data_IF_244856514791
#
_entry.id   IF_244856514791
#
_cell.length_a   1.000
_cell.length_b   1.000
_cell.length_c   1.000
_cell.angle_alpha   90.00
_cell.angle_beta   90.00
_cell.angle_gamma   90.00
#
_symmetry.space_group_name_H-M   'P 1'
#
loop_
_entity.id
_entity.type
_entity.pdbx_description
1 polymer ?
#
# COMPACT_ATOMS: atom_id res chain seq x y z
N UNK A 1 -12.63 -4.32 8.50
CA UNK A 1 -12.05 -4.09 7.20
C UNK A 1 -11.01 -3.24 7.15
N UNK A 2 -10.05 -3.43 5.79
CA UNK A 2 -9.16 -3.40 5.97
C UNK A 2 -8.85 -2.44 4.90
N UNK A 3 -8.20 -0.91 5.45
CA UNK A 3 -7.98 0.49 4.83
C UNK A 3 -6.60 0.38 4.67
N UNK A 4 -6.42 0.77 3.40
CA UNK A 4 -4.68 0.43 2.67
C UNK A 4 -5.21 1.74 2.05
N UNK A 5 -3.87 2.67 2.10
CA UNK A 5 -3.16 3.87 1.10
C UNK A 5 -1.91 4.03 0.88
N UNK A 6 -2.06 3.71 -0.58
CA UNK A 6 -0.93 3.86 -1.31
C UNK A 6 -0.11 5.53 -1.60
N UNK A 7 0.76 5.64 -0.92
CA UNK A 7 1.48 6.78 -1.53
C UNK A 7 1.86 6.69 -2.49
N UNK A 8 2.02 7.93 -3.54
CA UNK A 8 2.76 7.69 -5.23
C UNK A 8 3.05 8.90 -5.43
N UNK A 9 4.01 9.37 -6.58
CA UNK A 9 4.28 10.30 -7.24
C UNK A 9 4.15 10.52 -8.57
N UNK A 10 2.74 10.70 -9.00
CA UNK A 10 2.86 10.40 -10.22
C UNK A 10 2.48 9.27 -11.08
N UNK A 11 2.05 8.90 -11.79
CA UNK A 11 2.04 8.06 -12.88
C UNK A 11 3.21 7.25 -13.32
N UNK A 12 4.02 7.18 -12.37
CA UNK A 12 5.37 6.58 -12.75
C UNK A 12 5.49 5.07 -12.72
N UNK A 13 6.08 4.54 -13.87
CA UNK A 13 6.09 2.70 -14.04
C UNK A 13 6.28 2.07 -12.17
N UNK A 14 6.55 2.17 -11.34
CA UNK A 14 6.64 1.83 -10.19
C UNK A 14 6.06 2.12 -9.34
N UNK A 15 4.79 3.36 -9.56
CA UNK A 15 3.89 3.89 -8.91
C UNK A 15 2.59 2.73 -9.26
N UNK A 16 2.93 3.16 -10.87
CA UNK A 16 1.74 1.87 -11.19
C UNK A 16 1.38 0.62 -11.02
N UNK A 17 3.05 0.18 -10.91
CA UNK A 17 3.18 -1.65 -10.67
C UNK A 17 2.85 -1.76 -8.79
N UNK A 18 3.14 -0.61 -8.29
CA UNK A 18 2.76 -0.78 -7.19
C UNK A 18 1.08 -1.19 -6.39
N UNK A 19 0.41 -0.13 -7.35
CA UNK A 19 -0.98 -0.43 -7.74
C UNK A 19 -1.93 -1.81 -7.92
N UNK A 20 -1.07 -2.36 -8.92
CA UNK A 20 -1.40 -3.26 -9.59
C UNK A 20 -0.67 -4.38 -8.67
N UNK A 21 0.22 -4.78 -8.05
CA UNK A 21 0.54 -5.58 -7.22
C UNK A 21 -0.22 -5.43 -5.70
N UNK A 22 -0.56 -4.25 -5.52
CA UNK A 22 -0.94 -4.05 -4.33
C UNK A 22 -2.83 -4.82 -4.58
N UNK A 23 -3.00 -4.26 -5.48
CA UNK A 23 -4.47 -4.81 -5.74
C UNK A 23 -4.52 -6.35 -6.11
N UNK A 24 -3.53 -7.07 -6.72
CA UNK A 24 -3.59 -8.68 -6.99
C UNK A 24 -3.58 -9.07 -5.55
N UNK A 25 -2.51 -8.64 -4.26
CA UNK A 25 -2.20 -8.81 -3.32
C UNK A 25 -3.62 -9.01 -2.05
N UNK A 26 -4.52 -7.71 -2.28
CA UNK A 26 -5.87 -7.66 -1.82
C UNK A 26 -7.36 -8.48 -2.59
N UNK A 27 -6.89 -8.85 -3.90
CA UNK A 27 -8.10 -9.72 -4.23
C UNK A 27 -7.72 -11.31 -3.72
N UNK A 28 -6.26 -11.81 -3.51
CA UNK A 28 -6.24 -12.99 -3.23
C UNK A 28 -6.32 -13.32 -2.06
N UNK A 29 -6.31 -12.31 -1.18
CA UNK A 29 -5.90 -12.58 0.69
C UNK A 29 -7.27 -11.48 1.17
N UNK A 30 -7.85 -10.31 0.33
CA UNK A 30 -8.51 -9.78 1.22
C UNK A 30 -10.23 -9.54 0.68
N UNK A 31 -10.17 -10.26 -0.36
CA UNK A 31 -11.82 -10.34 -1.73
C UNK A 31 -12.83 -9.93 -0.42
N UNK A 32 -13.44 -8.52 -1.01
CA UNK A 32 -14.46 -8.16 -0.24
C UNK A 32 -14.16 -7.62 0.78
N UNK A 33 -13.02 -7.38 1.56
CA UNK A 33 -12.36 -6.68 3.27
C UNK A 33 -11.57 -5.92 3.30
N UNK A 34 -11.73 -4.92 1.95
CA UNK A 34 -10.35 -3.96 1.66
C UNK A 34 -10.80 -2.77 0.52
N UNK A 35 -10.35 -1.74 1.57
CA UNK A 35 -10.16 -0.27 0.62
C UNK A 35 -8.71 -0.10 0.33
N UNK A 36 -8.85 0.32 -1.01
CA UNK A 36 -7.44 1.20 -1.35
C UNK A 36 -7.72 2.60 -1.50
N UNK A 37 -7.35 3.43 -0.64
CA UNK A 37 -6.65 5.00 -1.04
C UNK A 37 -5.81 5.28 -2.05
N UNK A 38 -5.43 5.95 -2.96
CA UNK A 38 -4.62 5.97 -3.63
C UNK A 38 -4.29 7.46 -3.24
N UNK A 39 -2.46 7.94 -3.15
CA UNK A 39 -2.92 9.39 -2.69
C UNK A 39 -1.57 9.87 -3.64
N UNK A 40 -1.67 10.54 -4.81
CA UNK A 40 -0.62 11.00 -5.53
C UNK A 40 -0.03 12.52 -4.89
N UNK A 41 1.19 12.43 -4.43
CA UNK A 41 1.59 13.27 -3.58
C UNK A 41 2.45 14.74 -4.44
N UNK A 42 2.10 14.54 -5.75
CA UNK A 42 2.57 16.02 -6.36
C UNK A 42 1.37 16.75 -6.74
N UNK A 43 0.32 15.80 -6.43
CA UNK A 43 -1.41 16.38 -6.59
C UNK A 43 -1.27 17.18 -5.10
N UNK A 44 -1.06 16.62 -3.73
CA UNK A 44 -1.27 16.85 -2.43
C UNK A 44 -0.45 16.50 -1.54
N UNK A 45 0.74 17.31 -1.50
CA UNK A 45 2.22 17.22 -0.90
C UNK A 45 1.77 17.41 0.22
N UNK A 46 0.82 18.13 0.88
CA UNK A 46 0.51 17.95 2.20
C UNK A 46 0.51 16.71 3.12
N UNK A 47 -0.19 15.67 2.60
CA UNK A 47 -0.43 14.31 3.01
C UNK A 47 0.46 13.59 3.55
N UNK A 48 1.63 13.96 3.07
CA UNK A 48 2.76 12.79 3.19
C UNK A 48 3.08 13.54 4.87
N UNK A 49 3.10 14.08 5.53
CA UNK A 49 2.94 14.89 6.48
C UNK A 49 2.35 13.50 7.29
N UNK A 50 1.32 13.41 7.36
CA UNK A 50 0.10 12.18 8.24
C UNK A 50 0.17 11.33 8.35
N UNK A 51 1.28 10.78 7.78
CA UNK A 51 1.59 9.32 7.79
C UNK A 51 3.50 9.40 7.69
N UNK A 52 3.49 10.41 7.83
CA UNK A 52 5.91 10.50 7.69
C UNK A 52 6.13 9.83 6.78
N UNK A 53 5.58 9.79 5.66
CA UNK A 53 6.18 9.46 4.61
C UNK A 53 7.42 10.01 4.15
N UNK A 54 8.77 9.08 4.15
CA UNK A 54 9.91 9.75 3.27
C UNK A 54 10.39 8.95 2.27
N UNK A 55 9.67 7.96 1.68
CA UNK A 55 10.01 7.12 -0.09
C UNK A 55 8.57 7.17 -0.57
N UNK A 56 8.62 6.88 -2.01
CA UNK A 56 7.55 6.60 -2.96
C UNK A 56 7.79 5.41 -3.77
N UNK A 57 6.95 4.63 -4.31
CA UNK A 57 5.78 4.76 -3.62
C UNK A 57 6.19 4.20 -1.98
N UNK A 58 4.91 4.31 -1.25
CA UNK A 58 5.09 3.33 0.14
C UNK A 58 3.74 3.26 0.14
N UNK A 59 3.33 1.92 1.54
CA UNK A 59 2.09 1.55 1.54
C UNK A 59 1.48 1.56 2.69
N UNK A 60 0.62 1.93 3.15
CA UNK A 60 0.34 2.28 4.36
C UNK A 60 -0.94 1.53 4.67
N UNK A 61 -1.04 0.71 6.22
CA UNK A 61 -1.85 -0.17 6.49
C UNK A 61 -2.48 0.65 7.79
N UNK A 62 -3.49 1.56 7.28
CA UNK A 62 -4.18 1.84 8.35
C UNK A 62 -5.44 1.22 9.61
N UNK A 63 -6.14 0.29 8.79
CA UNK A 63 -6.80 -0.63 9.14
C UNK A 63 -6.48 -1.99 9.16
N UNK A 64 -6.25 -3.05 10.09
CA UNK A 64 -6.81 -3.37 11.22
C UNK A 64 -5.36 -2.61 11.53
N UNK A 65 -5.31 -1.99 13.27
CA UNK A 65 -4.20 -2.04 13.73
C UNK A 65 -3.37 -2.54 14.45
N UNK A 66 -2.03 -2.47 14.24
CA UNK A 66 -1.23 -1.26 14.37
C UNK A 66 -0.90 -0.57 12.89
N UNK A 67 -0.49 0.40 12.86
CA UNK A 67 -0.17 1.08 11.53
C UNK A 67 0.90 0.26 10.79
N UNK A 68 1.41 0.12 9.31
CA UNK A 68 2.22 -0.30 9.29
C UNK A 68 2.78 0.59 7.68
N UNK A 69 3.69 0.40 7.77
CA UNK A 69 4.22 0.82 6.02
C UNK A 69 5.43 -0.06 5.57
N UNK A 70 4.98 -0.03 4.24
CA UNK A 70 6.00 -1.15 3.43
C UNK A 70 6.40 0.16 1.65
N UNK A 71 7.45 0.26 2.05
CA UNK A 71 8.12 1.23 1.05
C UNK A 71 8.71 0.01 0.09
N UNK A 72 8.28 0.46 -1.50
CA UNK A 72 8.80 -0.34 -2.51
C UNK A 72 7.57 -0.20 -3.50
N UNK A 73 7.80 -1.06 -4.55
CA UNK A 73 6.37 -1.29 -5.77
C UNK A 73 5.99 -2.34 -5.56
N UNK A 74 5.99 -3.25 -4.43
CA UNK A 74 5.19 -4.34 -3.89
C UNK A 74 5.62 -5.63 -4.62
N UNK A 75 6.50 -5.39 -5.82
CA UNK A 75 6.67 -6.64 -6.38
C UNK A 75 6.97 -8.25 -5.75
N UNK A 76 7.97 -7.45 -4.89
CA UNK A 76 8.13 -9.18 -3.62
C UNK A 76 7.25 -9.21 -2.54
N UNK A 77 6.47 -10.25 -3.40
CA UNK A 77 4.90 -10.49 -2.10
C UNK A 77 5.44 -10.61 -0.62
N UNK A 78 6.48 -11.90 -0.53
CA UNK A 78 6.38 -12.56 1.12
C UNK A 78 6.50 -11.17 2.03
N UNK A 79 7.69 -10.29 1.71
CA UNK A 79 8.09 -9.11 2.43
C UNK A 79 6.83 -8.44 2.42
N UNK A 80 5.82 -8.11 1.61
CA UNK A 80 4.77 -7.41 1.56
C UNK A 80 3.30 -8.54 2.47
N UNK A 81 3.21 -9.82 2.10
CA UNK A 81 2.58 -10.28 2.93
C UNK A 81 2.70 -10.21 4.51
N UNK A 82 4.56 -10.18 4.43
CA UNK A 82 4.79 -10.30 6.52
C UNK A 82 4.60 -9.01 6.87
N UNK A 83 5.22 -7.85 5.92
CA UNK A 83 4.80 -6.52 6.32
C UNK A 83 3.09 -6.07 6.51
N UNK A 84 2.53 -6.64 6.14
CA UNK A 84 1.11 -6.28 6.36
C UNK A 84 0.27 -7.34 7.23
N UNK A 85 0.96 -8.32 7.82
CA UNK A 85 0.89 -9.34 8.87
C UNK A 85 -0.38 -10.25 8.16
N UNK A 86 -0.39 -10.47 6.82
CA UNK A 86 -1.49 -11.65 6.10
C UNK A 86 -0.77 -12.70 6.39
N UNK A 87 -1.14 -13.55 6.34
CA UNK A 87 -0.94 -15.24 6.56
C UNK A 87 -0.92 -14.96 4.94
N UNK A 88 -0.04 -15.88 4.31
CA UNK A 88 -0.04 -17.02 3.09
C UNK A 88 -1.09 -17.47 3.06
N UNK A 89 -2.12 -18.09 2.28
CA UNK A 89 -2.93 -19.21 1.66
C UNK A 89 -1.80 -20.77 1.66
N UNK A 90 -1.94 -21.55 2.35
CA UNK A 90 -1.38 -22.56 2.33
C UNK A 90 -2.59 -23.48 1.69
#
# INVERSE_FOLDING_TARGET
MWDLRLYVAGQTPRSLAAFHNLKQICEEHLKGKYRIEVVDLLENPKLARDDQIVAIPTLVRKLPPPIRKIIGDLSDRLPVLVGLQLRPRG
#
